data_IF_348179920271
#
_entry.id   IF_348179920271
#
_cell.length_a   1.000
_cell.length_b   1.000
_cell.length_c   1.000
_cell.angle_alpha   90.00
_cell.angle_beta   90.00
_cell.angle_gamma   90.00
#
_symmetry.space_group_name_H-M   'P 1'
#
loop_
_entity.id
_entity.type
_entity.pdbx_description
1 polymer ?
#
# COMPACT_ATOMS: atom_id res chain seq x y z
N UNK A 1 22.72 -0.88 0.31
CA UNK A 1 21.50 -2.04 0.23
C UNK A 1 20.47 -0.76 -0.10
N UNK A 2 20.17 -0.28 -1.38
CA UNK A 2 19.26 0.72 -1.20
C UNK A 2 17.68 -0.12 -1.34
N UNK A 3 16.80 0.44 -0.37
CA UNK A 3 15.13 -0.03 -0.17
C UNK A 3 14.41 0.32 -1.43
N UNK A 4 14.25 -0.37 -2.21
CA UNK A 4 12.84 -0.15 -3.47
C UNK A 4 11.60 0.22 -2.66
N UNK A 5 11.58 0.58 -2.47
CA UNK A 5 9.98 0.91 -1.58
C UNK A 5 9.29 0.98 -2.63
N UNK A 6 8.92 1.16 -3.57
CA UNK A 6 7.75 0.91 -4.73
C UNK A 6 7.57 -0.66 -4.72
N UNK A 7 8.23 -1.58 -4.71
CA UNK A 7 8.33 -2.80 -4.57
C UNK A 7 7.37 -3.30 -3.60
N UNK A 8 7.85 -2.77 -2.38
CA UNK A 8 7.45 -3.30 -0.90
C UNK A 8 6.11 -2.45 -0.45
N UNK A 9 5.67 -1.31 -1.24
CA UNK A 9 4.60 -0.54 -0.69
C UNK A 9 3.35 -1.36 -1.84
N UNK A 10 3.87 -1.92 -3.20
CA UNK A 10 2.63 -2.79 -3.92
C UNK A 10 2.75 -4.04 -3.53
N UNK A 11 3.41 -4.95 -2.14
CA UNK A 11 3.30 -5.66 -1.59
C UNK A 11 2.01 -5.99 -1.05
N UNK A 12 1.23 -7.00 -1.43
CA UNK A 12 0.40 -7.45 -0.44
C UNK A 12 0.29 -8.08 0.69
N UNK A 13 2.14 -8.30 0.84
CA UNK A 13 2.08 -8.98 2.25
C UNK A 13 2.71 -8.23 3.33
N UNK A 14 3.17 -6.87 2.84
CA UNK A 14 3.28 -5.86 3.62
C UNK A 14 1.94 -5.02 4.47
N UNK A 15 1.03 -4.85 3.48
CA UNK A 15 -0.07 -4.20 3.96
C UNK A 15 -0.93 -5.32 4.62
N UNK A 16 -0.94 -6.73 4.48
CA UNK A 16 -1.38 -7.50 5.82
C UNK A 16 -0.48 -8.13 7.19
N UNK A 17 0.50 -7.48 7.00
CA UNK A 17 1.35 -7.14 8.25
C UNK A 17 1.29 -6.13 9.06
N UNK A 18 0.75 -5.03 8.37
CA UNK A 18 0.09 -3.59 8.79
C UNK A 18 -1.19 -3.96 9.52
N UNK A 19 -1.84 -4.40 8.80
CA UNK A 19 -3.44 -4.45 9.30
C UNK A 19 -3.03 -5.78 10.80
N UNK A 20 -2.51 -6.66 10.73
CA UNK A 20 -1.90 -7.55 11.73
C UNK A 20 -1.66 -6.91 12.81
N UNK A 21 -0.65 -6.05 13.06
CA UNK A 21 -0.19 -5.54 13.56
C UNK A 21 -0.67 -4.43 14.44
N UNK A 22 -1.51 -3.22 13.60
CA UNK A 22 -2.47 -2.63 14.41
C UNK A 22 -3.72 -3.08 15.03
N UNK A 23 -3.85 -4.01 14.29
CA UNK A 23 -5.46 -4.82 15.15
C UNK A 23 -5.14 -5.56 16.26
N UNK A 24 -3.69 -5.99 16.22
CA UNK A 24 -3.15 -6.78 17.20
C UNK A 24 -3.13 -5.65 18.52
N UNK A 25 -2.03 -4.44 18.28
CA UNK A 25 -2.01 -3.21 19.07
C UNK A 25 -3.46 -2.40 20.17
N UNK A 26 -4.17 -2.75 18.79
CA UNK A 26 -5.89 -2.15 19.27
C UNK A 26 -6.44 -3.36 20.55
N UNK A 27 -6.68 -4.65 20.05
CA UNK A 27 -7.14 -5.47 20.76
C UNK A 27 -6.62 -5.16 22.26
N UNK A 28 -5.23 -5.20 22.17
CA UNK A 28 -4.50 -4.89 23.72
C UNK A 28 -4.81 -3.91 24.50
N UNK A 29 -5.09 -2.89 23.61
CA UNK A 29 -5.70 -1.45 24.15
C UNK A 29 -7.29 -1.61 24.68
N UNK A 30 -8.17 -2.90 24.58
CA UNK A 30 -9.29 -3.11 24.34
C UNK A 30 -9.98 -2.12 24.05
N UNK A 31 -9.90 -1.78 22.82
CA UNK A 31 -10.86 -0.94 21.35
C UNK A 31 -12.02 -1.73 21.13
N UNK A 32 -12.83 -1.25 21.00
CA UNK A 32 -13.90 -1.67 20.44
C UNK A 32 -13.90 -2.60 18.95
N UNK A 33 -14.44 -3.43 18.68
CA UNK A 33 -14.51 -4.31 17.23
C UNK A 33 -14.83 -3.29 16.41
N UNK A 34 -15.97 -2.33 16.23
CA UNK A 34 -15.95 -1.67 15.43
C UNK A 34 -15.42 -0.36 15.23
N UNK A 35 -14.47 -0.04 15.94
CA UNK A 35 -13.47 0.61 15.74
C UNK A 35 -12.28 -0.08 14.99
N UNK A 36 -12.13 -0.95 15.45
CA UNK A 36 -10.93 -2.09 15.18
C UNK A 36 -11.00 -2.27 13.63
N UNK A 37 -12.48 -2.50 12.98
CA UNK A 37 -12.90 -2.65 11.52
C UNK A 37 -12.67 -1.86 10.86
N UNK A 38 -13.03 -0.42 11.38
CA UNK A 38 -13.02 0.82 11.27
C UNK A 38 -11.34 1.22 10.20
N UNK A 39 -10.53 0.74 11.91
CA UNK A 39 -8.68 1.63 11.13
C UNK A 39 -8.28 0.41 10.24
N UNK A 40 -8.91 -1.27 10.49
CA UNK A 40 -8.15 -2.09 9.09
C UNK A 40 -9.17 -1.05 8.11
N UNK A 41 -9.96 -1.23 7.81
CA UNK A 41 -10.55 -0.55 6.37
C UNK A 41 -9.84 0.70 5.66
N UNK A 42 -9.63 1.27 6.66
CA UNK A 42 -8.85 2.71 7.06
C UNK A 42 -7.38 2.52 5.72
N UNK A 43 -6.89 1.80 7.00
CA UNK A 43 -5.68 0.72 6.28
C UNK A 43 -5.70 0.21 4.68
N UNK A 44 -6.66 -0.83 4.33
CA UNK A 44 -7.22 -1.22 3.18
C UNK A 44 -7.31 -0.19 2.19
N UNK A 45 -7.84 1.39 2.59
CA UNK A 45 -8.24 2.27 1.69
C UNK A 45 -6.97 2.53 1.09
N UNK A 46 -6.09 2.90 2.25
CA UNK A 46 -4.44 3.53 1.72
C UNK A 46 -3.87 2.70 1.01
N UNK A 47 -4.06 1.63 1.17
CA UNK A 47 -3.08 0.32 0.19
C UNK A 47 -3.95 0.48 -1.20
N UNK A 48 -5.29 0.57 -1.22
CA UNK A 48 -5.68 0.37 -2.70
C UNK A 48 -4.79 1.43 -3.15
N UNK A 49 -5.08 2.92 -2.46
CA UNK A 49 -4.45 4.00 -3.08
C UNK A 49 -3.15 4.27 -3.38
N UNK A 50 -2.28 3.91 -2.78
CA UNK A 50 -1.27 3.07 -2.85
C UNK A 50 -0.60 2.66 -4.36
N UNK A 51 -1.26 1.39 -4.56
CA UNK A 51 -1.33 0.88 -5.69
C UNK A 51 -1.88 1.31 -6.67
N UNK A 52 -2.60 2.36 -6.76
CA UNK A 52 -3.56 2.71 -7.86
C UNK A 52 -1.93 3.85 -8.39
N UNK A 53 -1.54 4.76 -7.51
CA UNK A 53 -0.45 5.64 -7.93
C UNK A 53 0.84 5.22 -8.33
N UNK A 54 1.04 4.09 -7.89
CA UNK A 54 1.98 2.88 -8.12
C UNK A 54 1.97 2.55 -9.61
N UNK A 55 0.97 1.95 -10.07
CA UNK A 55 0.44 1.71 -11.05
C UNK A 55 0.31 2.52 -11.95
N UNK A 56 -0.38 3.65 -12.08
CA UNK A 56 0.00 5.15 -12.91
C UNK A 56 1.66 5.45 -13.31
N UNK A 57 2.40 5.29 -12.18
CA UNK A 57 3.94 5.91 -12.19
C UNK A 57 4.61 4.95 -12.95
N UNK A 58 3.97 3.57 -13.31
CA UNK A 58 4.59 2.48 -13.83
C UNK A 58 4.15 2.52 -15.46
N UNK A 59 3.43 3.10 -15.93
CA UNK A 59 2.49 3.10 -16.80
C UNK A 59 3.19 4.13 -17.62
N UNK A 60 3.33 5.52 -17.09
CA UNK A 60 3.80 6.83 -17.05
C UNK A 60 5.28 6.42 -17.34
N UNK A 61 6.32 5.93 -16.72
CA UNK A 61 7.48 5.17 -16.75
C UNK A 61 7.69 4.66 -18.38
N UNK A 62 6.67 3.46 -18.63
CA UNK A 62 6.71 3.23 -20.10
C UNK A 62 6.62 3.83 -21.24
N UNK A 63 5.60 4.70 -20.80
CA UNK A 63 4.64 5.96 -22.02
C UNK A 63 6.04 6.78 -22.47
N UNK A 64 6.90 6.93 -21.29
CA UNK A 64 8.24 8.15 -21.45
C UNK A 64 9.48 7.20 -22.41
N UNK A 65 9.72 5.74 -22.11
CA UNK A 65 10.29 4.99 -22.79
C UNK A 65 10.51 4.88 -23.74
N UNK A 66 8.58 4.44 -24.52
CA UNK A 66 7.93 4.51 -25.58
C UNK A 66 8.09 5.87 -26.32
N UNK A 67 7.91 7.29 -26.08
CA UNK A 67 8.25 8.17 -26.67
C UNK A 67 9.09 9.11 -27.25
N UNK A 68 10.17 8.13 -26.53
CA UNK A 68 12.03 8.44 -26.55
C UNK A 68 12.79 7.59 -28.05
N UNK A 69 11.70 6.65 -28.32
CA UNK A 69 12.00 5.66 -29.26
C UNK A 69 11.97 5.74 -30.69
N UNK A 70 11.24 6.77 -30.62
CA UNK A 70 9.85 7.17 -31.93
C UNK A 70 10.88 9.03 -32.72
N UNK A 71 12.04 9.43 -31.71
CA UNK A 71 12.88 10.69 -32.23
C UNK A 71 13.89 9.33 -33.08
#
# INVERSE_FOLDING_TARGET
MKINWKAKLSSRKFWAAIVGFVTAILTAFNVDNLTIEQVATIITACATLAIYILGETVVDATRRENGDKDE
#
